data_IF_876199386523
#
_entry.id   IF_876199386523
#
_cell.length_a   1.000
_cell.length_b   1.000
_cell.length_c   1.000
_cell.angle_alpha   90.00
_cell.angle_beta   90.00
_cell.angle_gamma   90.00
#
_symmetry.space_group_name_H-M   'P 1'
#
loop_
_entity.id
_entity.type
_entity.pdbx_description
1 polymer ?
#
# COMPACT_ATOMS: atom_id res chain seq x y z
N UNK A 1 -14.91 14.40 -14.85
CA UNK A 1 -15.69 14.23 -14.01
C UNK A 1 -16.58 13.15 -14.12
N UNK A 2 -17.82 13.15 -12.62
CA UNK A 2 -18.45 12.13 -12.14
C UNK A 2 -17.73 10.79 -11.80
N UNK A 3 -18.66 9.73 -11.33
CA UNK A 3 -18.32 8.65 -10.90
C UNK A 3 -18.08 7.60 -11.69
N UNK A 4 -16.26 8.04 -11.49
CA UNK A 4 -15.42 7.19 -12.66
C UNK A 4 -14.00 7.18 -11.84
N UNK A 5 -13.51 6.11 -12.35
CA UNK A 5 -11.80 6.32 -11.78
C UNK A 5 -11.30 7.81 -12.00
N UNK A 6 -10.54 8.38 -11.41
CA UNK A 6 -9.83 9.53 -11.31
C UNK A 6 -8.24 9.33 -11.63
N UNK A 7 -7.96 10.30 -12.62
CA UNK A 7 -6.30 10.62 -12.75
C UNK A 7 -5.47 10.34 -11.39
N UNK A 8 -4.69 9.30 -11.78
CA UNK A 8 -4.05 8.76 -10.97
C UNK A 8 -2.67 10.13 -10.15
N UNK A 9 -2.80 9.89 -8.85
CA UNK A 9 -2.13 10.79 -7.89
C UNK A 9 -0.69 10.41 -8.05
N UNK A 10 0.33 10.05 -8.06
CA UNK A 10 1.96 9.91 -7.63
C UNK A 10 2.70 10.58 -7.32
N UNK A 11 3.57 10.22 -6.62
CA UNK A 11 4.75 11.18 -5.71
C UNK A 11 5.71 10.05 -6.51
N UNK A 12 6.93 11.55 -6.20
CA UNK A 12 8.16 11.34 -7.33
C UNK A 12 8.91 10.13 -6.57
N UNK A 13 8.61 9.21 -6.15
CA UNK A 13 9.34 8.09 -5.75
C UNK A 13 10.31 7.32 -6.56
N UNK A 14 10.01 7.43 -8.31
CA UNK A 14 10.90 7.03 -9.20
C UNK A 14 12.10 8.27 -8.93
N UNK A 15 12.55 8.96 -8.46
CA UNK A 15 13.13 9.93 -8.64
C UNK A 15 13.87 10.41 -6.77
N UNK A 16 13.16 9.80 -5.90
CA UNK A 16 12.97 9.88 -4.92
C UNK A 16 14.68 9.36 -3.95
N UNK A 17 15.20 9.65 -3.30
CA UNK A 17 16.09 9.12 -2.25
C UNK A 17 15.58 7.76 -1.20
N UNK A 18 14.70 8.04 -0.87
CA UNK A 18 13.56 7.69 -0.62
C UNK A 18 12.68 6.61 -0.84
N UNK A 19 12.63 6.24 -1.91
CA UNK A 19 11.83 5.67 -3.24
C UNK A 19 12.36 4.13 -3.72
N UNK A 20 10.70 3.40 -2.79
CA UNK A 20 11.33 2.02 -3.01
C UNK A 20 10.94 1.21 -3.97
N UNK A 21 10.25 1.91 -5.51
CA UNK A 21 9.69 1.31 -6.77
C UNK A 21 9.51 2.19 -7.60
N UNK A 22 9.49 2.04 -8.28
CA UNK A 22 9.50 3.12 -9.99
C UNK A 22 7.75 3.96 -9.89
N UNK A 23 7.54 4.52 -9.03
CA UNK A 23 5.96 5.04 -8.83
C UNK A 23 5.56 5.57 -10.12
N UNK A 24 6.12 6.07 -11.02
CA UNK A 24 5.89 6.72 -12.50
C UNK A 24 5.36 6.06 -13.46
N UNK A 25 6.31 4.74 -13.23
CA UNK A 25 6.12 3.59 -14.77
C UNK A 25 4.78 2.70 -14.10
N UNK A 26 4.76 2.73 -12.77
CA UNK A 26 3.43 1.90 -12.41
C UNK A 26 1.96 2.61 -11.88
N UNK A 27 1.99 4.02 -11.65
CA UNK A 27 1.44 4.65 -12.09
C UNK A 27 0.51 5.30 -13.08
N UNK A 28 1.29 4.94 -14.15
CA UNK A 28 1.24 4.80 -16.31
C UNK A 28 0.59 4.00 -16.17
N UNK A 29 1.04 2.68 -15.68
CA UNK A 29 0.15 1.61 -16.18
C UNK A 29 -1.10 1.55 -15.43
N UNK A 30 -0.92 1.74 -14.00
CA UNK A 30 -2.81 2.37 -13.94
C UNK A 30 -3.24 3.16 -14.27
N UNK A 31 -2.75 4.08 -14.69
CA UNK A 31 -4.10 5.16 -16.05
C UNK A 31 -4.42 4.91 -16.69
N UNK A 32 -3.97 4.04 -17.54
CA UNK A 32 -3.87 3.42 -19.09
C UNK A 32 -5.05 2.19 -18.84
N UNK A 33 -4.67 1.56 -18.06
CA UNK A 33 -5.30 0.18 -17.61
C UNK A 33 -6.82 0.57 -16.97
N UNK A 34 -6.76 1.62 -15.78
CA UNK A 34 -8.50 1.65 -15.29
C UNK A 34 -8.49 3.19 -15.17
N UNK A 35 -7.65 4.30 -15.82
CA UNK A 35 -8.62 5.67 -15.78
C UNK A 35 -9.20 5.49 -17.76
N UNK A 36 -8.50 5.06 -18.42
CA UNK A 36 -8.42 5.21 -19.71
C UNK A 36 -9.05 4.18 -20.04
N UNK A 37 -8.70 2.82 -19.58
CA UNK A 37 -9.48 1.52 -20.10
C UNK A 37 -11.12 1.24 -19.84
N UNK A 38 -11.01 1.98 -18.43
CA UNK A 38 -12.50 2.20 -17.80
C UNK A 38 -12.98 3.20 -17.43
N UNK A 39 -13.03 3.89 -18.50
CA UNK A 39 -13.12 5.65 -18.76
C UNK A 39 -14.95 5.22 -19.43
N UNK A 40 -15.47 4.57 -19.79
CA UNK A 40 -16.94 4.65 -19.92
C UNK A 40 -18.00 3.46 -19.04
N UNK A 41 -16.71 3.21 -17.79
CA UNK A 41 -17.49 2.51 -16.58
C UNK A 41 -18.15 3.68 -15.86
N UNK A 42 -19.21 3.11 -14.84
CA UNK A 42 -20.24 4.15 -14.05
C UNK A 42 -19.62 3.49 -13.60
N UNK A 43 -19.28 3.49 -12.13
CA UNK A 43 -19.12 3.72 -10.56
C UNK A 43 -20.25 4.49 -9.75
N UNK A 44 -20.26 3.51 -8.68
CA UNK A 44 -21.21 4.27 -7.51
C UNK A 44 -21.15 5.48 -7.34
N UNK A 45 -19.69 6.19 -6.99
CA UNK A 45 -19.00 7.45 -7.04
C UNK A 45 -18.00 7.32 -7.39
N UNK A 46 -17.08 8.75 -7.22
CA UNK A 46 -15.41 8.54 -8.07
C UNK A 46 -14.59 7.77 -7.06
N UNK A 47 -14.11 7.43 -7.91
CA UNK A 47 -12.81 5.88 -7.33
C UNK A 47 -11.68 7.04 -7.73
N UNK A 48 -10.75 7.02 -6.72
CA UNK A 48 -9.00 7.76 -6.39
C UNK A 48 -8.31 6.80 -6.21
N UNK A 49 -7.20 6.51 -6.76
CA UNK A 49 -6.00 5.70 -6.59
C UNK A 49 -4.68 6.57 -6.14
N UNK A 50 -4.11 6.54 -5.28
CA UNK A 50 -2.91 7.15 -5.23
C UNK A 50 -1.39 5.91 -5.49
N UNK A 51 0.00 6.95 -5.50
CA UNK A 51 0.93 6.02 -5.30
C UNK A 51 2.16 6.68 -4.61
N UNK A 52 2.45 5.93 -3.37
CA UNK A 52 3.67 6.56 -2.51
C UNK A 52 4.82 6.04 -2.83
N UNK A 53 6.04 6.59 -3.30
CA UNK A 53 6.88 5.37 -3.06
C UNK A 53 7.68 4.84 -1.76
N UNK A 54 7.52 5.63 -0.54
CA UNK A 54 8.07 5.05 0.85
C UNK A 54 6.66 5.19 1.70
N UNK A 55 6.96 4.64 2.79
CA UNK A 55 6.12 5.09 4.17
C UNK A 55 6.31 6.38 4.44
N UNK A 56 6.78 7.68 4.09
CA UNK A 56 6.80 8.58 4.05
C UNK A 56 5.13 9.33 3.56
N UNK A 57 4.83 8.94 2.69
CA UNK A 57 3.16 9.02 2.81
C UNK A 57 3.40 10.80 2.26
N UNK A 58 4.17 11.39 1.22
CA UNK A 58 4.03 12.31 0.54
C UNK A 58 3.11 12.68 0.33
N UNK A 59 2.40 11.98 -0.86
CA UNK A 59 1.00 12.43 -1.34
C UNK A 59 -0.35 11.56 -0.76
N UNK A 60 0.21 11.28 0.35
CA UNK A 60 -0.81 10.83 1.43
C UNK A 60 -1.88 9.52 0.60
N UNK A 61 -1.38 8.37 -0.18
CA UNK A 61 -1.77 7.47 -0.66
C UNK A 61 -3.26 6.77 0.44
N UNK A 62 -2.70 6.83 1.41
CA UNK A 62 -3.91 6.50 2.28
C UNK A 62 -5.16 7.28 2.74
N UNK A 63 -4.85 8.35 1.92
CA UNK A 63 -6.01 9.16 1.94
C UNK A 63 -7.04 8.94 0.49
N UNK A 64 -6.71 8.27 0.10
CA UNK A 64 -7.30 7.84 -1.34
C UNK A 64 -8.02 6.45 -1.26
N UNK A 65 -8.96 6.13 -1.83
CA UNK A 65 -10.29 5.26 -2.19
C UNK A 65 -9.21 3.36 -2.15
N UNK A 66 -7.78 4.06 -2.89
CA UNK A 66 -7.07 2.63 -2.99
C UNK A 66 -5.78 3.85 -3.05
N UNK A 67 -4.76 3.20 -1.88
CA UNK A 67 -3.34 3.71 -1.88
C UNK A 67 -2.79 2.47 -1.66
N UNK A 68 -1.15 2.81 -2.96
CA UNK A 68 -0.39 1.90 -3.12
C UNK A 68 1.00 2.27 -2.65
N UNK A 69 1.58 2.12 -1.45
CA UNK A 69 2.81 2.60 -0.41
C UNK A 69 3.95 1.33 -0.82
N UNK A 70 4.74 1.96 -1.09
CA UNK A 70 6.25 1.30 -1.52
C UNK A 70 6.56 0.47 0.44
N UNK A 71 6.85 -0.60 0.29
CA UNK A 71 7.54 -1.43 1.59
C UNK A 71 9.24 -2.23 1.19
N UNK A 72 9.88 -2.07 2.12
CA UNK A 72 10.89 -2.42 2.56
C UNK A 72 10.80 -3.63 3.75
N UNK A 73 10.47 -4.64 4.27
CA UNK A 73 9.72 -5.10 5.38
C UNK A 73 11.67 -5.73 5.49
N UNK A 74 12.02 -5.22 7.02
CA UNK A 74 13.64 -5.98 7.75
C UNK A 74 12.86 -6.91 8.30
N UNK A 75 14.28 -8.43 8.55
CA UNK A 75 13.74 -9.69 8.95
C UNK A 75 14.85 -9.53 10.27
N UNK A 76 15.09 -9.55 11.54
CA UNK A 76 15.23 -9.67 12.27
C UNK A 76 16.29 -10.74 13.15
N UNK A 77 17.08 -10.87 13.04
CA UNK A 77 17.68 -12.43 13.63
C UNK A 77 18.61 -12.03 14.49
N UNK A 78 18.33 -12.44 15.84
CA UNK A 78 18.70 -11.84 17.39
C UNK A 78 20.07 -12.56 17.63
N UNK A 79 19.98 -13.89 17.13
CA UNK A 79 21.28 -15.39 16.95
C UNK A 79 22.85 -14.08 16.77
N UNK A 80 22.64 -13.57 15.58
CA UNK A 80 23.44 -13.06 14.98
C UNK A 80 24.09 -11.63 15.08
N UNK A 81 23.43 -10.68 16.46
CA UNK A 81 22.82 -9.69 16.65
C UNK A 81 24.38 -9.70 17.84
N UNK A 82 25.31 -9.20 17.48
CA UNK A 82 26.57 -9.03 18.72
C UNK A 82 26.70 -7.83 19.33
N UNK A 83 25.78 -7.36 19.94
CA UNK A 83 25.36 -6.48 21.35
C UNK A 83 26.84 -4.95 20.84
N UNK A 84 27.02 -4.84 19.62
CA UNK A 84 27.85 -3.44 19.09
C UNK A 84 27.28 -2.51 20.27
N UNK A 85 28.74 -2.00 20.65
CA UNK A 85 29.05 -0.65 21.48
C UNK A 85 27.66 0.99 20.95
N UNK A 86 27.95 0.46 19.50
CA UNK A 86 26.59 1.55 18.63
C UNK A 86 26.22 0.87 17.57
N UNK A 87 25.40 1.20 17.55
CA UNK A 87 24.06 0.25 16.77
C UNK A 87 23.67 1.41 16.00
N UNK A 88 24.37 0.82 14.53
CA UNK A 88 23.84 1.68 13.03
C UNK A 88 22.84 1.61 12.74
N UNK A 89 21.94 0.10 13.01
CA UNK A 89 20.87 0.10 12.85
C UNK A 89 19.25 1.18 13.49
N UNK A 90 19.84 1.01 15.08
CA UNK A 90 19.01 1.83 15.59
C UNK A 90 19.02 3.26 15.45
N UNK A 91 20.33 3.78 15.00
CA UNK A 91 20.73 5.21 14.35
C UNK A 91 19.93 5.69 13.39
N UNK A 92 19.72 4.57 12.11
CA UNK A 92 18.89 5.14 11.39
C UNK A 92 17.48 5.02 11.46
N UNK A 93 16.66 4.65 12.40
CA UNK A 93 15.73 4.30 12.86
C UNK A 93 14.59 5.28 12.98
N UNK A 94 14.17 6.06 11.82
CA UNK A 94 13.10 7.20 12.33
C UNK A 94 11.66 6.79 13.42
N UNK A 95 11.22 5.71 13.15
CA UNK A 95 10.30 5.58 14.27
C UNK A 95 10.47 4.59 15.92
N UNK A 96 11.84 4.19 16.16
CA UNK A 96 12.77 3.72 16.96
C UNK A 96 11.88 2.75 16.90
N UNK A 97 11.72 1.59 15.72
CA UNK A 97 11.20 0.50 16.09
C UNK A 97 12.74 -0.70 16.00
N UNK A 98 13.70 -0.38 15.66
CA UNK A 98 14.75 -0.36 15.96
C UNK A 98 15.47 -0.08 17.16
N UNK A 99 15.85 -0.03 18.63
CA UNK A 99 16.09 0.70 19.57
C UNK A 99 17.23 -0.39 20.28
N UNK A 100 18.32 0.08 21.14
CA UNK A 100 19.20 -0.58 21.65
C UNK A 100 19.60 0.57 22.84
N UNK A 101 19.42 -0.26 24.06
CA UNK A 101 20.25 0.32 25.36
C UNK A 101 21.57 0.00 25.46
N UNK A 102 22.31 0.42 26.18
CA UNK A 102 23.78 0.05 26.11
C UNK A 102 24.39 -1.44 27.03
N UNK A 103 25.03 -2.07 26.10
CA UNK A 103 25.37 -3.09 26.71
C UNK A 103 24.48 -4.43 26.25
N UNK A 104 23.13 -3.51 25.53
CA UNK A 104 22.33 -4.70 25.32
C UNK A 104 22.48 -5.45 23.78
N UNK A 105 21.54 -6.43 23.20
CA UNK A 105 21.18 -6.54 22.01
C UNK A 105 19.93 -5.57 21.91
N UNK A 106 20.03 -5.33 19.76
CA UNK A 106 19.10 -4.76 19.19
C UNK A 106 17.78 -5.37 19.90
N UNK A 107 16.60 -4.43 19.94
CA UNK A 107 15.34 -4.78 20.53
C UNK A 107 14.84 -4.12 19.02
N UNK A 108 13.83 -5.10 18.86
CA UNK A 108 13.40 -5.03 16.94
C UNK A 108 11.66 -5.10 17.54
N UNK A 109 11.05 -4.01 17.33
CA UNK A 109 9.51 -4.03 17.52
C UNK A 109 9.12 -3.89 16.14
N UNK A 110 8.06 -4.79 15.65
CA UNK A 110 7.74 -5.16 14.20
C UNK A 110 6.42 -4.05 14.20
N UNK A 111 5.77 -3.56 15.07
CA UNK A 111 4.39 -2.99 15.55
C UNK A 111 4.61 -1.89 14.87
N UNK A 112 5.88 -0.85 15.73
CA UNK A 112 6.10 0.14 15.35
C UNK A 112 6.86 0.02 13.97
N UNK A 113 7.26 -0.81 13.53
CA UNK A 113 8.17 -0.82 12.35
C UNK A 113 6.86 -0.59 11.17
N UNK A 114 7.50 0.88 10.27
CA UNK A 114 6.54 1.35 9.35
C UNK A 114 7.49 0.65 7.94
N UNK A 115 8.11 -0.29 7.67
CA UNK A 115 8.57 -0.73 6.57
C UNK A 115 9.31 -0.28 5.72
N UNK A 116 10.10 0.83 5.89
CA UNK A 116 10.63 1.70 5.33
C UNK A 116 11.60 1.73 4.55
N UNK A 117 12.35 0.68 5.15
CA UNK A 117 13.77 -0.37 4.85
C UNK A 117 15.49 0.33 5.10
N UNK A 118 14.95 1.88 5.91
CA UNK A 118 16.53 2.61 6.10
C UNK A 118 17.34 1.85 6.68
N UNK A 119 16.91 0.81 7.67
CA UNK A 119 17.99 -0.21 8.46
C UNK A 119 18.90 -1.03 7.46
N UNK A 120 17.69 -0.93 5.78
CA UNK A 120 18.93 -1.69 5.33
C UNK A 120 19.37 -1.42 3.87
N UNK A 121 19.14 0.19 3.85
CA UNK A 121 19.94 1.08 2.65
C UNK A 121 20.64 1.65 3.25
N UNK A 122 20.15 2.26 4.19
CA UNK A 122 21.07 3.79 4.83
C UNK A 122 22.36 3.63 6.12
N UNK A 123 22.09 1.75 6.40
CA UNK A 123 22.70 1.74 7.39
C UNK A 123 22.63 -0.28 7.58
N UNK A 124 24.22 -0.72 6.96
CA UNK A 124 24.16 -2.18 6.73
C UNK A 124 24.59 -2.58 8.30
N UNK A 125 24.07 -3.72 8.69
CA UNK A 125 24.10 -4.81 9.97
C UNK A 125 25.57 -5.41 9.51
N UNK A 126 26.67 -4.80 9.87
CA UNK A 126 27.91 -5.85 9.68
C UNK A 126 27.94 -7.23 10.09
N UNK A 127 26.81 -7.62 10.79
CA UNK A 127 27.00 -8.95 11.15
C UNK A 127 25.92 -9.78 10.58
N UNK A 128 24.52 -9.36 9.83
CA UNK A 128 24.01 -9.13 8.89
C UNK A 128 22.44 -9.88 9.59
N UNK A 129 22.31 -9.52 11.38
CA UNK A 129 21.48 -9.21 11.95
C UNK A 129 20.12 -8.52 11.84
N UNK A 130 20.15 -7.70 10.63
CA UNK A 130 19.16 -7.00 10.05
C UNK A 130 19.06 -7.10 8.64
N UNK A 131 18.14 -8.35 7.92
CA UNK A 131 17.97 -8.57 6.22
C UNK A 131 16.69 -8.03 5.84
N UNK A 132 16.84 -8.31 4.54
CA UNK A 132 15.54 -7.92 4.21
C UNK A 132 15.19 -9.07 4.18
N UNK A 133 13.31 -9.12 4.47
CA UNK A 133 12.53 -10.00 4.20
C UNK A 133 11.70 -10.06 2.60
N UNK A 134 11.45 -9.09 2.68
CA UNK A 134 10.34 -8.92 1.42
C UNK A 134 10.40 -7.26 0.94
N UNK A 135 10.60 -7.18 -0.05
CA UNK A 135 10.39 -5.85 -0.96
C UNK A 135 8.68 -6.09 -1.59
N UNK A 136 8.37 -4.77 -1.61
CA UNK A 136 6.77 -4.85 -2.13
C UNK A 136 5.57 -3.55 -2.15
N UNK A 137 4.81 -3.82 -1.36
CA UNK A 137 3.80 -2.77 -2.15
C UNK A 137 2.51 -3.14 -1.08
N UNK A 138 2.68 -2.14 0.13
CA UNK A 138 1.02 -2.23 0.62
C UNK A 138 -0.33 -1.39 -0.14
N UNK A 139 -0.93 -1.95 0.00
CA UNK A 139 -2.59 -1.40 -0.75
C UNK A 139 -3.23 -1.11 0.67
N UNK A 140 -3.90 -0.45 0.75
CA UNK A 140 -4.61 0.50 1.70
C UNK A 140 -6.14 0.71 0.97
N UNK A 141 -7.54 0.44 1.38
CA UNK A 141 -8.70 0.92 0.88
C UNK A 141 -9.45 1.74 1.84
N UNK A 142 -10.16 2.40 1.00
CA UNK A 142 -11.78 3.06 2.12
C UNK A 142 -10.79 3.88 2.42
N UNK A 143 -9.81 4.82 1.97
CA UNK A 143 -9.16 6.34 2.41
C UNK A 143 -10.14 7.41 1.69
N UNK A 144 -10.54 8.22 2.62
CA UNK A 144 -10.74 9.61 1.83
C UNK A 144 -10.36 10.82 2.48
N UNK A 145 -10.40 11.54 1.25
CA UNK A 145 -9.80 13.52 1.90
C UNK A 145 -10.80 14.39 1.22
N UNK A 146 -11.32 14.74 1.57
CA UNK A 146 -12.15 15.96 2.00
C UNK A 146 -13.09 16.89 2.74
N UNK A 147 -14.53 16.70 2.90
CA UNK A 147 -15.20 16.91 3.89
C UNK A 147 -15.47 16.17 5.33
N UNK A 148 -15.30 14.52 4.82
CA UNK A 148 -14.80 13.85 5.61
C UNK A 148 -13.45 13.45 5.53
N UNK A 149 -12.61 12.88 6.30
CA UNK A 149 -10.97 12.62 6.39
C UNK A 149 -11.61 11.04 7.15
N UNK A 150 -10.65 10.10 6.21
CA UNK A 150 -10.41 8.74 7.09
C UNK A 150 -9.59 8.25 6.20
N UNK A 151 -8.52 7.54 7.18
CA UNK A 151 -7.44 6.77 6.12
C UNK A 151 -8.02 5.48 6.25
N UNK A 152 -7.57 4.67 4.82
CA UNK A 152 -7.53 3.43 4.40
C UNK A 152 -6.88 2.98 5.56
N UNK A 153 -7.74 1.32 5.48
CA UNK A 153 -7.36 0.13 6.47
C UNK A 153 -6.56 -0.64 5.38
N UNK A 154 -4.75 -0.93 5.53
CA UNK A 154 -4.44 -1.62 5.11
C UNK A 154 -4.58 -2.68 5.19
N UNK A 155 -4.81 -3.70 3.65
CA UNK A 155 -4.83 -4.76 3.36
C UNK A 155 -3.75 -5.65 4.11
N UNK A 156 -4.07 -6.88 4.22
CA UNK A 156 -3.15 -7.97 5.32
C UNK A 156 -1.86 -8.63 4.69
N UNK A 157 -1.86 -8.39 3.25
CA UNK A 157 -0.66 -9.16 2.09
C UNK A 157 0.21 -7.62 1.61
N UNK A 158 1.07 -8.00 2.29
CA UNK A 158 2.28 -6.98 1.00
C UNK A 158 2.45 -7.66 0.06
N UNK A 159 1.93 -7.32 -1.30
CA UNK A 159 2.23 -7.35 -2.83
C UNK A 159 3.53 -7.32 -3.33
N UNK A 160 4.02 -8.45 -4.14
CA UNK A 160 5.58 -8.49 -4.19
C UNK A 160 5.61 -8.16 -5.67
N UNK A 161 4.92 -7.77 -6.39
CA UNK A 161 5.10 -7.27 -8.30
C UNK A 161 4.13 -6.18 -8.83
N UNK A 162 4.12 -5.84 -9.80
CA UNK A 162 3.11 -4.72 -10.36
C UNK A 162 2.11 -5.61 -11.00
N UNK A 163 2.61 -6.76 -11.27
CA UNK A 163 0.88 -7.18 -11.97
C UNK A 163 -0.13 -7.78 -10.69
N UNK A 164 0.76 -8.10 -9.70
CA UNK A 164 -0.10 -8.29 -8.22
C UNK A 164 -1.20 -6.99 -8.36
N UNK A 165 -0.13 -6.05 -7.94
CA UNK A 165 -0.81 -4.62 -7.33
C UNK A 165 -1.64 -4.15 -8.60
N UNK A 166 -1.93 -4.70 -9.75
CA UNK A 166 -2.82 -3.97 -11.04
C UNK A 166 -3.95 -4.91 -11.20
N UNK A 167 -3.65 -6.20 -10.87
CA UNK A 167 -4.94 -7.28 -10.23
C UNK A 167 -5.80 -6.73 -9.43
N UNK A 168 -5.15 -6.93 -8.15
CA UNK A 168 -5.90 -6.60 -7.03
C UNK A 168 -6.68 -4.92 -6.97
N UNK A 169 -5.75 -3.93 -7.90
CA UNK A 169 -6.62 -2.68 -8.19
C UNK A 169 -8.02 -2.76 -8.84
N UNK A 170 -7.78 -3.79 -10.25
CA UNK A 170 -8.82 -4.18 -10.62
C UNK A 170 -9.97 -5.05 -10.10
N UNK A 171 -9.52 -6.05 -9.14
CA UNK A 171 -10.52 -6.72 -8.31
C UNK A 171 -11.13 -5.17 -7.00
N UNK A 172 -10.46 -4.71 -7.02
CA UNK A 172 -11.19 -3.06 -5.90
C UNK A 172 -12.33 -2.56 -6.76
N UNK A 173 -12.14 -1.92 -7.84
CA UNK A 173 -12.76 -1.75 -9.21
C UNK A 173 -14.11 -2.57 -8.92
N UNK A 174 -14.02 -3.44 -9.76
CA UNK A 174 -15.10 -4.88 -9.79
C UNK A 174 -15.83 -4.88 -8.52
N UNK A 175 -15.28 -5.26 -7.07
CA UNK A 175 -15.82 -4.73 -5.47
C UNK A 175 -16.73 -3.70 -5.50
N UNK A 176 -16.02 -2.46 -5.65
CA UNK A 176 -17.16 -1.61 -5.72
C UNK A 176 -18.12 -0.90 -6.30
N UNK A 177 -18.05 -1.80 -7.67
CA UNK A 177 -18.86 -1.59 -8.97
C UNK A 177 -19.82 -2.96 -8.57
N UNK A 178 -19.68 -3.81 -8.08
CA UNK A 178 -20.54 -4.97 -7.49
C UNK A 178 -21.33 -4.62 -6.32
N UNK A 179 -20.66 -4.20 -5.26
CA UNK A 179 -21.24 -4.17 -4.00
C UNK A 179 -21.59 -2.25 -3.81
N UNK A 180 -20.97 -1.31 -4.47
CA UNK A 180 -21.71 0.01 -3.95
C UNK A 180 -22.67 0.62 -4.27
N UNK A 181 -23.59 1.15 -3.40
CA UNK A 181 -24.63 1.89 -3.52
C UNK A 181 -24.50 3.44 -4.46
N UNK A 182 -25.41 3.63 -4.99
CA UNK A 182 -25.30 5.40 -5.80
C UNK A 182 -25.09 5.98 -4.55
N UNK A 183 -24.04 7.04 -5.27
CA UNK A 183 -23.64 7.88 -4.04
C UNK A 183 -22.92 7.25 -3.18
N UNK A 184 -22.17 6.00 -2.69
CA UNK A 184 -21.74 5.69 -1.44
C UNK A 184 -19.80 5.86 -2.00
N UNK A 185 -19.18 6.31 -1.10
CA UNK A 185 -17.64 6.48 -1.19
C UNK A 185 -17.76 4.60 -1.25
N UNK A 186 -15.94 4.29 -1.58
CA UNK A 186 -15.32 3.01 -1.26
C UNK A 186 -15.56 2.85 0.10
N UNK A 187 -14.79 3.82 0.82
CA UNK A 187 -14.96 3.90 2.16
C UNK A 187 -16.25 3.09 3.35
N UNK A 188 -17.50 3.71 2.18
CA UNK A 188 -18.85 3.83 2.93
C UNK A 188 -19.30 2.03 2.62
N UNK A 189 -18.54 1.62 1.61
CA UNK A 189 -19.18 0.30 0.95
C UNK A 189 -17.98 -0.74 1.64
N UNK A 190 -17.09 -0.51 1.92
CA UNK A 190 -16.19 -1.49 2.84
C UNK A 190 -16.74 -1.00 4.61
N UNK A 191 -17.43 -0.05 5.03
CA UNK A 191 -17.81 -0.42 6.16
C UNK A 191 -19.24 -0.93 6.41
N UNK A 192 -19.65 -0.96 5.25
CA UNK A 192 -20.98 -1.69 5.10
C UNK A 192 -20.89 -3.04 4.83
N UNK A 193 -20.09 -3.67 4.44
CA UNK A 193 -19.95 -4.78 3.93
C UNK A 193 -18.95 -5.54 5.10
N UNK A 194 -17.56 -4.81 5.60
CA UNK A 194 -17.75 -5.27 6.55
C UNK A 194 -16.05 -5.26 6.24
N UNK A 195 -14.59 -4.83 6.85
CA UNK A 195 -13.51 -5.03 6.42
C UNK A 195 -12.92 -6.40 5.28
N UNK A 196 -12.96 -7.28 6.89
CA UNK A 196 -12.46 -8.90 6.38
C UNK A 196 -13.22 -9.39 5.43
N UNK A 197 -14.55 -9.27 5.16
CA UNK A 197 -15.35 -9.74 4.35
C UNK A 197 -15.15 -9.11 2.86
N UNK A 198 -14.56 -7.79 2.86
CA UNK A 198 -14.57 -6.68 1.95
C UNK A 198 -13.00 -7.73 1.48
N UNK A 199 -12.48 -7.67 1.80
CA UNK A 199 -11.32 -8.15 1.39
C UNK A 199 -11.28 -9.44 1.14
N UNK A 200 -11.18 -10.33 1.52
CA UNK A 200 -11.99 -11.58 1.48
C UNK A 200 -12.33 -11.96 0.19
N UNK A 201 -13.75 -10.82 -0.45
CA UNK A 201 -13.73 -10.93 -2.01
C UNK A 201 -12.61 -10.36 -2.67
N UNK A 202 -12.31 -9.81 -2.60
CA UNK A 202 -11.07 -8.78 -3.07
C UNK A 202 -10.25 -9.54 -3.62
N UNK A 203 -9.49 -10.88 -2.39
CA UNK A 203 -8.51 -11.22 -2.63
C UNK A 203 -9.10 -12.90 -3.96
N UNK A 204 -9.83 -12.82 -3.52
CA UNK A 204 -10.44 -13.89 -4.25
C UNK A 204 -10.60 -13.88 -6.02
N UNK A 205 -10.52 -14.42 -7.13
CA UNK A 205 -11.03 -14.45 -7.86
C UNK A 205 -12.23 -14.38 -8.63
N UNK A 206 -13.26 -14.70 -7.78
CA UNK A 206 -14.39 -14.45 -8.24
C UNK A 206 -14.33 -13.43 -9.07
N UNK A 207 -14.41 -11.85 -8.86
CA UNK A 207 -14.87 -10.72 -9.21
C UNK A 207 -14.07 -10.49 -10.60
N UNK A 208 -13.10 -11.08 -10.68
CA UNK A 208 -12.52 -11.19 -11.95
C UNK A 208 -12.71 -12.50 -13.17
N UNK A 209 -13.80 -13.63 -13.04
CA UNK A 209 -14.85 -14.59 -13.21
C UNK A 209 -16.12 -13.98 -14.05
N UNK A 210 -15.97 -13.11 -12.47
CA UNK A 210 -18.12 -12.56 -13.05
C UNK A 210 -18.06 -11.22 -13.75
N UNK A 211 -16.11 -10.56 -14.45
CA UNK A 211 -16.03 -9.19 -14.99
C UNK A 211 -16.99 -8.72 -15.69
N UNK A 212 -17.04 -9.51 -16.89
CA UNK A 212 -18.51 -9.43 -17.63
C UNK A 212 -19.92 -8.83 -17.38
N UNK A 213 -20.02 -9.75 -16.47
CA UNK A 213 -21.86 -9.25 -15.33
C UNK A 213 -21.29 -8.01 -14.70
N UNK A 214 -20.45 -7.71 -14.16
CA UNK A 214 -19.91 -6.71 -13.22
C UNK A 214 -19.98 -5.33 -14.28
N UNK A 215 -19.27 -5.56 -15.11
CA UNK A 215 -18.89 -4.11 -15.93
C UNK A 215 -20.60 -4.07 -16.69
N UNK A 216 -21.61 -5.05 -17.14
CA UNK A 216 -22.80 -4.71 -17.42
C UNK A 216 -23.61 -4.31 -16.75
N UNK A 217 -23.89 -4.30 -15.44
CA UNK A 217 -24.47 -3.02 -14.13
C UNK A 217 -24.55 -2.22 -14.34
N UNK A 218 -25.96 -1.13 -15.11
CA UNK A 218 -25.98 0.19 -15.26
C UNK A 218 -25.56 0.75 -13.72
#
# INVERSE_FOLDING_TARGET
TGPKVRPIVSCKGTTCQYGLYDTYGLSEKIHERFYIGYHGVKLPHKFKIATGGCPNNCVKPDLNDVGIIGQKVPKFDADKCKSCKVCVVAKVCPMKAASKAEGEKLNYDKEKCINCGRCLYMAKCPFDAMTEEVTGYKVTLGGRWGKKVGQGTPMSKVFTSEEEVLDIVEKIILFFKDQGVAGERLADTVARVGFEKAEAMIVSNELLERKAEILAKE
#
